data_IF_726622853066
#
_entry.id   IF_726622853066
#
_cell.length_a   1.000
_cell.length_b   1.000
_cell.length_c   1.000
_cell.angle_alpha   90.00
_cell.angle_beta   90.00
_cell.angle_gamma   90.00
#
_symmetry.space_group_name_H-M   'P 1'
#
loop_
_entity.id
_entity.type
_entity.pdbx_description
1 polymer ?
#
# COMPACT_ATOMS: atom_id res chain seq x y z
N UNK A 1 -18.14 6.06 -25.25
CA UNK A 1 -17.53 4.89 -24.87
C UNK A 1 -16.76 5.30 -23.77
N UNK A 2 -16.48 4.85 -22.28
CA UNK A 2 -15.56 5.05 -21.41
C UNK A 2 -14.14 4.29 -21.74
N UNK A 3 -13.29 4.75 -22.62
CA UNK A 3 -11.47 4.05 -22.41
C UNK A 3 -11.70 3.44 -21.01
N UNK A 4 -11.97 2.06 -20.65
CA UNK A 4 -11.81 1.73 -19.51
C UNK A 4 -10.24 0.79 -19.95
N UNK A 5 -9.36 2.20 -19.53
CA UNK A 5 -7.94 1.36 -19.16
C UNK A 5 -8.03 0.39 -18.39
N UNK A 6 -7.53 -1.07 -18.30
CA UNK A 6 -7.29 -1.61 -17.22
C UNK A 6 -6.47 -1.49 -16.52
N UNK A 7 -5.38 -0.20 -16.53
CA UNK A 7 -4.03 -0.54 -15.92
C UNK A 7 -3.54 1.03 -16.00
N UNK A 8 -3.33 1.47 -14.71
CA UNK A 8 -2.43 3.22 -15.21
C UNK A 8 -0.45 3.14 -14.57
N UNK A 9 -0.14 3.43 -15.64
CA UNK A 9 1.25 3.36 -14.48
C UNK A 9 1.48 4.91 -14.35
N UNK A 10 2.19 5.09 -12.86
CA UNK A 10 2.28 6.18 -12.00
C UNK A 10 4.25 6.04 -12.11
N UNK A 11 4.80 6.88 -12.89
CA UNK A 11 6.42 6.91 -12.82
C UNK A 11 6.52 7.77 -11.24
N UNK A 12 7.67 7.22 -10.74
CA UNK A 12 8.10 8.16 -9.39
C UNK A 12 7.21 8.36 -8.47
N UNK A 13 6.61 7.75 -8.14
CA UNK A 13 5.38 7.79 -6.43
C UNK A 13 5.85 8.47 -6.10
N UNK A 14 5.13 10.18 -5.34
CA UNK A 14 5.26 10.87 -4.17
C UNK A 14 6.35 11.97 -4.41
N UNK A 15 6.59 12.03 -5.68
CA UNK A 15 7.75 13.68 -5.89
C UNK A 15 7.15 14.56 -6.35
N UNK A 16 5.61 14.53 -6.51
CA UNK A 16 5.13 16.15 -6.89
C UNK A 16 4.45 15.90 -5.47
N UNK A 17 3.97 15.18 -4.88
CA UNK A 17 2.81 15.09 -3.90
C UNK A 17 2.83 13.51 -3.21
N UNK A 18 3.42 14.34 -1.96
CA UNK A 18 4.06 12.60 -1.19
C UNK A 18 3.13 12.11 -0.88
N UNK A 19 3.55 10.76 -0.99
CA UNK A 19 2.54 9.81 -1.01
C UNK A 19 2.48 8.52 0.37
N UNK A 20 2.39 8.18 1.16
CA UNK A 20 2.23 7.83 2.78
C UNK A 20 1.34 6.88 2.82
N UNK A 21 2.11 5.80 3.68
CA UNK A 21 1.78 4.39 3.85
C UNK A 21 1.68 4.08 5.31
N UNK A 22 1.08 3.12 5.73
CA UNK A 22 1.19 2.68 7.09
C UNK A 22 2.51 1.18 7.02
N UNK A 23 4.13 1.53 7.43
CA UNK A 23 4.91 0.45 7.59
C UNK A 23 4.71 -0.50 8.48
N UNK A 24 4.48 -1.94 8.01
CA UNK A 24 4.98 -2.63 9.63
C UNK A 24 6.03 -2.82 9.76
N UNK A 25 6.13 -2.91 11.44
CA UNK A 25 7.29 -3.00 11.90
C UNK A 25 7.03 -4.07 13.05
N UNK A 26 8.26 -4.53 14.04
CA UNK A 26 8.10 -5.23 15.02
C UNK A 26 9.04 -5.03 15.87
N UNK A 27 7.91 -4.69 16.96
CA UNK A 27 9.36 -4.69 18.43
C UNK A 27 8.82 -5.99 19.44
N UNK A 28 9.84 -6.21 20.26
CA UNK A 28 10.26 -7.87 20.81
C UNK A 28 10.52 -7.34 21.97
N UNK A 29 9.42 -7.35 22.88
CA UNK A 29 9.61 -7.28 24.38
C UNK A 29 10.10 -8.46 24.98
N UNK A 30 11.29 -8.33 25.53
CA UNK A 30 11.81 -9.54 26.34
C UNK A 30 11.51 -9.32 27.85
N UNK A 31 11.19 -9.59 28.89
CA UNK A 31 11.19 -9.64 30.56
C UNK A 31 11.82 -11.00 30.58
N UNK A 32 13.72 -11.19 30.41
CA UNK A 32 14.09 -12.05 30.87
C UNK A 32 13.94 -13.08 32.04
N UNK A 33 13.59 -12.68 33.19
CA UNK A 33 13.27 -12.96 34.65
C UNK A 33 12.56 -13.55 34.65
N UNK A 34 11.34 -12.98 34.00
CA UNK A 34 10.07 -14.00 33.20
C UNK A 34 10.11 -14.95 32.43
N UNK A 35 10.95 -15.06 31.74
CA UNK A 35 10.77 -16.38 30.73
C UNK A 35 9.76 -15.76 29.82
N UNK A 36 9.62 -14.30 29.19
CA UNK A 36 8.46 -13.91 28.67
C UNK A 36 9.30 -13.02 26.97
N UNK A 37 9.14 -13.51 26.46
CA UNK A 37 9.20 -12.97 25.02
C UNK A 37 7.84 -12.75 24.70
N UNK A 38 7.50 -11.54 23.95
CA UNK A 38 6.55 -11.52 23.20
C UNK A 38 6.74 -10.23 22.12
N UNK A 39 6.56 -10.76 20.48
CA UNK A 39 6.04 -10.23 19.43
C UNK A 39 5.75 -9.40 19.39
N UNK A 40 5.28 -8.20 19.11
CA UNK A 40 4.23 -7.02 18.61
C UNK A 40 4.70 -6.58 17.58
N UNK A 41 3.56 -6.75 16.35
CA UNK A 41 3.17 -5.43 15.17
C UNK A 41 3.01 -4.09 15.15
N UNK A 42 3.40 -3.20 14.75
CA UNK A 42 3.59 -2.20 14.83
C UNK A 42 3.29 -1.39 13.38
N UNK A 43 2.41 -0.19 13.70
CA UNK A 43 2.54 0.34 12.58
C UNK A 43 3.47 2.21 12.32
N UNK A 44 3.99 2.50 11.59
CA UNK A 44 4.58 4.13 11.46
C UNK A 44 4.30 4.41 10.20
N UNK A 45 3.48 5.42 10.38
CA UNK A 45 3.49 6.25 9.28
C UNK A 45 4.81 6.89 8.76
N UNK A 46 5.26 6.19 7.18
CA UNK A 46 5.74 6.34 6.11
C UNK A 46 5.73 6.65 5.03
N UNK A 47 6.76 7.16 4.35
CA UNK A 47 6.57 7.36 2.33
C UNK A 47 7.73 6.86 1.86
N UNK A 48 8.10 5.65 2.18
CA UNK A 48 9.06 4.83 2.17
C UNK A 48 9.40 4.08 0.88
N UNK A 49 7.79 4.17 -0.34
CA UNK A 49 7.68 3.81 -1.40
C UNK A 49 8.12 5.29 -2.53
N UNK A 50 8.49 6.40 -1.98
CA UNK A 50 8.79 7.45 -2.64
C UNK A 50 9.68 7.04 -4.02
N UNK A 51 9.46 7.81 -5.02
CA UNK A 51 10.49 7.39 -6.38
C UNK A 51 10.20 6.30 -6.76
N UNK A 52 9.25 5.10 -6.19
CA UNK A 52 8.66 3.74 -6.78
C UNK A 52 8.00 4.09 -7.98
N UNK A 53 7.86 3.32 -8.70
CA UNK A 53 6.77 3.13 -9.87
C UNK A 53 5.19 2.69 -9.33
N UNK A 54 4.41 3.13 -9.56
CA UNK A 54 3.09 2.36 -9.71
C UNK A 54 2.35 2.05 -10.31
N UNK A 55 1.36 0.60 -10.45
CA UNK A 55 0.94 0.20 -11.36
C UNK A 55 -0.65 -0.07 -10.33
N UNK A 56 -1.24 1.13 -11.45
CA UNK A 56 -2.76 0.74 -10.48
C UNK A 56 -3.47 0.07 -11.54
N UNK A 57 -4.04 -0.81 -10.94
CA UNK A 57 -5.32 -2.16 -11.81
C UNK A 57 -6.41 -2.15 -11.53
N UNK A 58 -7.09 -1.87 -12.65
CA UNK A 58 -8.78 -1.30 -12.61
C UNK A 58 -9.30 -2.93 -11.53
N UNK A 59 -10.15 -2.51 -10.59
CA UNK A 59 -10.95 -3.81 -10.02
C UNK A 59 -11.33 -4.93 -10.90
N UNK A 60 -11.63 -4.39 -12.14
CA UNK A 60 -11.95 -5.44 -13.03
C UNK A 60 -11.10 -6.38 -13.72
N UNK A 61 -9.31 -6.18 -13.89
CA UNK A 61 -8.62 -6.65 -14.33
C UNK A 61 -7.97 -7.85 -13.18
N UNK A 62 -8.94 -8.91 -13.89
CA UNK A 62 -8.26 -10.25 -13.13
C UNK A 62 -7.13 -11.34 -13.66
N UNK A 63 -6.32 -10.32 -14.61
CA UNK A 63 -5.08 -10.73 -14.91
C UNK A 63 -4.56 -10.01 -15.32
N UNK A 64 -3.25 -9.78 -14.60
CA UNK A 64 -2.34 -8.28 -14.36
C UNK A 64 -1.13 -8.68 -15.11
N UNK A 65 -1.02 -10.00 -15.95
CA UNK A 65 -0.13 -10.03 -16.44
C UNK A 65 0.65 -8.94 -18.04
N UNK A 66 -0.79 -8.55 -18.84
CA UNK A 66 -0.37 -7.85 -19.80
C UNK A 66 0.13 -6.34 -19.47
N UNK A 67 -0.68 -6.14 -17.53
CA UNK A 67 0.12 -4.32 -17.35
C UNK A 67 0.88 -4.25 -16.43
N UNK A 68 1.59 -5.87 -15.94
CA UNK A 68 3.16 -5.69 -15.56
C UNK A 68 4.11 -6.03 -16.52
N UNK A 69 4.02 -6.60 -17.48
CA UNK A 69 4.37 -6.48 -18.92
C UNK A 69 5.06 -5.11 -19.75
N UNK A 70 3.28 -4.17 -19.64
CA UNK A 70 3.56 -3.14 -19.96
C UNK A 70 4.23 -2.35 -19.07
N UNK A 71 4.12 -2.27 -18.32
CA UNK A 71 4.89 -1.33 -17.20
C UNK A 71 6.54 -1.30 -17.18
N UNK A 72 6.81 -3.01 -17.39
CA UNK A 72 8.36 -3.26 -17.24
C UNK A 72 8.54 -2.75 -18.58
N UNK A 73 8.07 -2.71 -19.86
CA UNK A 73 8.89 -2.56 -21.45
C UNK A 73 8.96 -0.85 -21.16
N UNK A 74 7.47 -0.31 -20.77
CA UNK A 74 7.64 1.53 -20.26
C UNK A 74 9.03 1.49 -19.64
N UNK A 75 9.17 0.86 -18.18
CA UNK A 75 10.21 1.56 -17.29
C UNK A 75 11.46 1.11 -18.03
N UNK A 76 11.90 -0.11 -18.81
CA UNK A 76 13.05 -0.35 -19.66
C UNK A 76 13.24 0.65 -20.81
N UNK A 77 12.26 1.27 -21.20
CA UNK A 77 12.55 2.33 -22.30
C UNK A 77 12.89 3.79 -22.08
N UNK A 78 12.42 4.04 -20.14
CA UNK A 78 13.15 5.40 -20.16
C UNK A 78 13.39 5.10 -18.33
N UNK A 79 13.94 4.39 -18.15
CA UNK A 79 14.75 3.86 -16.93
C UNK A 79 14.52 5.20 -15.88
N UNK A 80 15.12 6.53 -16.05
CA UNK A 80 15.56 7.69 -15.34
C UNK A 80 14.15 7.86 -15.06
N UNK A 81 13.02 7.52 -15.60
CA UNK A 81 12.15 8.58 -15.25
C UNK A 81 10.70 7.06 -14.55
N UNK A 82 11.82 5.77 -13.88
CA UNK A 82 11.14 4.79 -13.08
C UNK A 82 11.96 4.51 -12.22
N UNK A 83 11.16 4.03 -11.34
CA UNK A 83 11.78 3.62 -9.99
C UNK A 83 12.41 2.20 -9.78
N UNK A 84 13.08 1.74 -8.59
CA UNK A 84 13.66 0.62 -9.41
C UNK A 84 12.81 -0.89 -8.89
N UNK A 85 11.69 -0.35 -8.36
CA UNK A 85 10.48 -0.88 -7.89
C UNK A 85 8.96 -0.97 -8.68
N UNK A 86 8.50 -1.73 -8.82
CA UNK A 86 7.30 -1.77 -9.52
C UNK A 86 6.18 -1.87 -8.44
N UNK A 87 5.30 -1.38 -7.76
CA UNK A 87 4.21 -1.28 -6.38
C UNK A 87 3.26 -1.34 -6.90
N UNK A 88 1.69 -2.24 -6.63
CA UNK A 88 0.73 -2.12 -6.98
C UNK A 88 -0.11 -1.86 -5.23
N UNK A 89 -0.69 -0.96 -4.86
CA UNK A 89 -1.56 -1.00 -3.91
C UNK A 89 -3.21 -1.77 -3.97
N UNK A 90 -3.27 -3.08 -2.96
CA UNK A 90 -4.72 -3.37 -2.98
C UNK A 90 -5.76 -3.05 -2.44
N UNK A 91 -7.21 -3.18 -2.81
CA UNK A 91 -8.08 -2.87 -1.29
C UNK A 91 -7.64 -3.53 -0.44
N UNK A 92 -7.92 -2.75 1.11
CA UNK A 92 -8.28 -3.49 1.87
C UNK A 92 -9.37 -4.23 2.98
N UNK A 93 -9.05 -5.17 3.55
CA UNK A 93 -10.63 -6.55 3.86
C UNK A 93 -11.17 -5.26 4.24
N UNK A 94 -13.08 -5.70 3.57
CA UNK A 94 -13.93 -4.98 4.67
C UNK A 94 -15.06 -6.71 5.10
N UNK A 95 -15.79 -6.44 6.16
CA UNK A 95 -16.75 -7.26 6.39
C UNK A 95 -17.81 -7.02 4.78
N UNK A 96 -18.71 -8.38 5.62
CA UNK A 96 -19.93 -8.45 4.73
C UNK A 96 -21.07 -7.32 4.74
N UNK A 97 -20.96 -6.54 5.52
CA UNK A 97 -21.46 -4.92 5.01
C UNK A 97 -20.62 -3.70 4.61
N UNK A 98 -19.36 -4.05 3.94
CA UNK A 98 -18.50 -3.35 3.31
C UNK A 98 -17.85 -2.13 4.50
N UNK A 99 -18.16 -2.32 5.53
CA UNK A 99 -16.96 -1.85 6.52
C UNK A 99 -15.48 -2.44 6.87
N UNK A 100 -14.63 -1.20 6.76
CA UNK A 100 -13.30 -1.68 7.16
C UNK A 100 -13.30 -1.67 9.02
N UNK A 101 -12.97 -2.83 9.20
CA UNK A 101 -12.56 -2.81 11.19
C UNK A 101 -11.25 -2.07 11.45
N UNK A 102 -10.47 -1.95 10.30
CA UNK A 102 -9.28 -1.38 10.25
C UNK A 102 -9.22 0.56 9.97
N UNK A 103 -10.03 0.57 9.53
CA UNK A 103 -10.55 2.34 9.36
C UNK A 103 -11.19 2.58 10.66
N UNK A 104 -12.20 1.68 10.91
CA UNK A 104 -12.74 2.11 12.35
C UNK A 104 -12.40 1.86 13.38
N UNK A 105 -11.29 1.56 13.47
CA UNK A 105 -10.01 1.35 14.50
C UNK A 105 -9.29 2.31 14.66
N UNK A 106 -8.54 3.19 13.16
CA UNK A 106 -7.33 4.15 13.30
C UNK A 106 -8.05 5.28 12.79
N UNK A 107 -8.30 5.24 11.25
CA UNK A 107 -8.41 6.08 10.44
C UNK A 107 -9.35 7.36 11.36
N UNK A 108 -10.37 6.74 11.39
CA UNK A 108 -11.49 7.57 12.10
C UNK A 108 -11.47 8.07 13.12
N UNK A 109 -10.84 7.90 13.87
CA UNK A 109 -10.26 8.63 15.07
C UNK A 109 -9.55 10.42 14.90
N UNK A 110 -9.26 10.25 13.54
CA UNK A 110 -8.70 11.79 13.20
C UNK A 110 -9.43 12.18 11.96
N UNK A 111 -10.65 11.44 10.75
CA UNK A 111 -11.40 12.15 10.34
C UNK A 111 -12.49 11.17 9.97
N UNK A 112 -13.58 12.55 10.69
CA UNK A 112 -14.76 11.89 10.63
C UNK A 112 -15.38 11.59 9.31
N UNK A 113 -15.50 11.49 8.42
CA UNK A 113 -15.88 11.70 7.22
C UNK A 113 -15.16 9.94 6.38
N UNK A 114 -16.29 9.65 5.21
CA UNK A 114 -16.00 8.95 4.38
C UNK A 114 -14.76 9.00 3.71
N UNK A 115 -13.78 8.14 3.59
CA UNK A 115 -12.56 8.16 2.82
C UNK A 115 -13.14 7.98 1.63
N UNK A 116 -13.67 7.45 1.10
CA UNK A 116 -14.02 6.94 -0.08
C UNK A 116 -14.69 8.17 -0.77
N UNK A 117 -15.46 9.19 -0.24
CA UNK A 117 -15.94 10.13 -0.42
C UNK A 117 -14.70 11.21 -0.82
N UNK A 118 -13.92 11.57 0.28
CA UNK A 118 -12.99 12.50 0.32
C UNK A 118 -12.34 12.32 -0.73
N UNK A 119 -11.72 10.46 -1.50
CA UNK A 119 -10.86 10.23 -2.42
C UNK A 119 -11.48 10.48 -3.65
N UNK A 120 -12.85 10.64 -4.13
CA UNK A 120 -14.01 11.56 -5.20
C UNK A 120 -13.88 12.28 -5.12
N UNK A 121 -13.42 13.50 -4.14
CA UNK A 121 -13.53 14.57 -4.03
C UNK A 121 -12.06 15.31 -4.06
N UNK A 122 -11.06 14.56 -3.82
CA UNK A 122 -9.30 15.44 -3.73
C UNK A 122 -8.42 14.62 -4.40
N UNK A 123 -9.01 13.25 -4.85
CA UNK A 123 -8.47 12.63 -5.92
C UNK A 123 -7.11 12.30 -5.02
N UNK A 124 -6.05 12.16 -5.95
CA UNK A 124 -4.51 11.83 -5.42
C UNK A 124 -4.15 12.87 -4.19
N UNK A 125 -4.81 13.61 -3.88
CA UNK A 125 -4.31 14.65 -2.49
C UNK A 125 -4.57 14.32 -1.44
N UNK A 126 -5.65 13.20 -1.57
CA UNK A 126 -7.00 13.05 -0.08
C UNK A 126 -5.33 12.13 1.24
N UNK A 127 -4.98 11.21 0.37
CA UNK A 127 -3.98 10.53 1.17
C UNK A 127 -2.50 11.60 1.83
N UNK A 128 -2.16 12.19 1.05
CA UNK A 128 -1.87 13.07 1.90
C UNK A 128 -2.01 14.58 2.89
N UNK A 129 -3.47 14.46 2.44
CA UNK A 129 -4.51 15.59 3.74
C UNK A 129 -4.30 14.54 4.64
N UNK A 130 -4.67 13.17 4.74
CA UNK A 130 -5.27 12.28 5.71
C UNK A 130 -3.67 12.20 6.37
N UNK A 131 -2.59 11.75 5.98
CA UNK A 131 -1.23 11.65 6.60
C UNK A 131 -0.82 13.14 7.33
N UNK A 132 -1.39 14.24 6.93
CA UNK A 132 -1.38 15.21 8.04
C UNK A 132 -2.10 15.02 9.71
N UNK A 133 -2.74 14.39 9.60
CA UNK A 133 -3.96 14.01 10.74
C UNK A 133 -3.41 12.79 11.36
N UNK A 134 -2.86 11.93 11.17
CA UNK A 134 -2.37 10.83 11.47
C UNK A 134 -1.15 10.44 12.21
N UNK A 135 -0.93 10.01 13.56
CA UNK A 135 0.41 9.78 14.82
C UNK A 135 1.49 9.68 14.05
N UNK A 136 2.69 10.61 14.10
CA UNK A 136 3.73 10.28 13.77
C UNK A 136 4.35 9.40 14.43
N UNK A 137 4.69 9.12 15.65
CA UNK A 137 4.79 7.99 16.26
C UNK A 137 4.57 6.66 16.18
N UNK A 138 5.23 5.69 16.67
CA UNK A 138 4.94 4.11 16.35
C UNK A 138 3.72 3.97 16.87
N UNK A 139 2.36 3.05 16.50
CA UNK A 139 1.48 2.28 16.95
C UNK A 139 1.25 0.94 16.83
N UNK A 140 1.44 -0.12 18.13
CA UNK A 140 0.76 -0.91 18.20
C UNK A 140 -0.44 -1.46 17.49
N UNK A 141 -0.06 -1.92 16.67
CA UNK A 141 -1.47 -3.06 15.99
C UNK A 141 -2.63 -3.77 17.17
N UNK A 142 -2.02 -3.90 18.26
CA UNK A 142 -2.51 -4.69 19.21
C UNK A 142 -3.82 -3.66 19.71
N UNK A 143 -3.64 -2.53 20.11
CA UNK A 143 -3.68 -1.15 20.24
C UNK A 143 -5.38 -0.62 19.75
N UNK A 144 -5.43 -1.36 18.44
CA UNK A 144 -6.67 -1.02 17.39
C UNK A 144 -7.65 -2.18 17.75
N UNK A 145 -7.24 -3.36 18.27
CA UNK A 145 -8.70 -4.14 18.94
C UNK A 145 -8.14 -5.09 17.91
N UNK A 146 -8.97 -6.81 18.63
CA UNK A 146 -8.67 -8.00 17.65
C UNK A 146 -9.33 -7.75 16.03
N UNK A 147 -10.17 -6.87 15.55
CA UNK A 147 -11.06 -7.03 13.90
C UNK A 147 -9.93 -6.16 13.25
N UNK A 148 -9.04 -5.55 13.63
CA UNK A 148 -8.26 -4.87 13.32
C UNK A 148 -7.30 -4.79 12.92
N UNK A 149 -6.79 -5.45 13.73
CA UNK A 149 -5.35 -6.69 13.60
C UNK A 149 -5.37 -7.96 12.60
N UNK A 150 -6.41 -8.25 12.92
CA UNK A 150 -7.13 -9.82 12.25
C UNK A 150 -7.42 -9.43 10.57
N UNK A 151 -7.39 -7.73 10.18
CA UNK A 151 -7.88 -7.50 8.58
C UNK A 151 -6.30 -6.33 8.45
N UNK A 152 -5.88 -5.93 9.25
CA UNK A 152 -4.42 -4.90 8.64
C UNK A 152 -3.74 -6.26 7.92
N UNK A 153 -3.26 -5.56 6.23
CA UNK A 153 -2.75 -6.32 5.30
C UNK A 153 -3.11 -7.41 4.81
N UNK A 154 -4.69 -7.53 4.86
CA UNK A 154 -5.56 -8.73 3.99
C UNK A 154 -6.32 -7.69 2.71
N UNK A 155 -6.78 -8.33 2.02
CA UNK A 155 -7.22 -7.47 1.01
C UNK A 155 -8.77 -7.95 1.62
N UNK A 156 -9.72 -7.43 0.00
CA UNK A 156 -10.83 -7.95 0.47
C UNK A 156 -11.40 -9.33 -0.64
N UNK A 157 -12.25 -10.05 -0.56
CA UNK A 157 -12.58 -11.38 -1.05
C UNK A 157 -12.20 -11.47 -2.74
N UNK A 158 -12.75 -10.36 -3.38
CA UNK A 158 -13.06 -10.18 -4.49
C UNK A 158 -11.17 -9.80 -5.27
N UNK A 159 -10.20 -9.28 -4.14
CA UNK A 159 -8.84 -9.38 -5.23
C UNK A 159 -8.18 -10.23 -4.48
N UNK A 160 -8.66 -11.28 -3.61
CA UNK A 160 -8.03 -12.53 -3.59
C UNK A 160 -7.30 -12.89 -4.92
N UNK A 161 -7.72 -13.12 -5.64
CA UNK A 161 -7.52 -13.86 -7.31
C UNK A 161 -6.42 -12.78 -7.58
N UNK A 162 -6.22 -11.29 -7.64
CA UNK A 162 -5.49 -10.62 -8.56
C UNK A 162 -4.08 -10.72 -7.27
N UNK A 163 -4.16 -11.08 -5.84
CA UNK A 163 -3.07 -11.09 -5.19
C UNK A 163 -1.99 -12.57 -5.33
N UNK A 164 -2.61 -13.63 -5.59
CA UNK A 164 -2.50 -14.74 -6.55
C UNK A 164 -1.92 -14.81 -7.48
N UNK A 165 -2.53 -13.82 -8.97
CA UNK A 165 -1.86 -13.45 -9.80
C UNK A 165 -0.38 -12.63 -9.63
N UNK A 166 -0.76 -11.52 -8.84
CA UNK A 166 0.47 -10.73 -8.79
C UNK A 166 1.66 -11.15 -7.76
N UNK A 167 1.75 -12.70 -7.13
CA UNK A 167 2.45 -13.92 -6.24
C UNK A 167 2.71 -14.36 -7.68
N UNK A 168 2.35 -15.03 -8.05
CA UNK A 168 2.59 -15.66 -9.54
C UNK A 168 3.66 -14.95 -10.59
N UNK A 169 3.67 -13.71 -10.74
CA UNK A 169 4.44 -12.78 -11.41
C UNK A 169 5.42 -12.01 -10.67
N UNK A 170 5.55 -12.68 -9.35
CA UNK A 170 6.92 -12.46 -8.59
C UNK A 170 6.90 -11.20 -7.66
N UNK A 171 5.52 -10.73 -7.23
CA UNK A 171 5.53 -9.59 -6.73
C UNK A 171 5.23 -10.04 -5.21
N UNK A 172 5.90 -9.38 -4.28
CA UNK A 172 6.30 -9.67 -2.58
C UNK A 172 5.51 -8.93 -1.76
N UNK A 173 5.16 -9.34 -0.46
CA UNK A 173 4.17 -7.90 0.16
C UNK A 173 5.45 -6.93 0.36
N UNK A 174 5.59 -5.67 0.45
CA UNK A 174 6.50 -4.68 0.64
C UNK A 174 6.21 -4.18 2.17
N UNK A 175 5.81 -4.77 2.82
CA UNK A 175 5.36 -4.15 4.10
C UNK A 175 4.78 -2.73 4.52
N UNK A 176 4.25 -2.33 3.27
CA UNK A 176 3.42 -1.07 3.51
C UNK A 176 2.14 -1.72 3.67
N UNK A 177 1.03 -0.62 3.95
CA UNK A 177 -0.19 -0.47 3.97
C UNK A 177 -0.61 0.82 3.81
N UNK A 178 -2.07 0.61 3.46
CA UNK A 178 -2.77 1.92 2.55
C UNK A 178 -3.55 2.41 3.69
N UNK A 179 -2.97 4.35 4.10
CA UNK A 179 -3.88 4.52 5.33
C UNK A 179 -5.31 4.00 5.56
N UNK A 180 -5.74 4.32 4.66
CA UNK A 180 -7.30 4.31 4.47
C UNK A 180 -8.57 3.01 4.58
N UNK A 181 -7.76 2.08 4.09
CA UNK A 181 -8.45 0.75 4.51
C UNK A 181 -7.59 0.04 5.11
N UNK A 182 -6.24 0.11 5.62
CA UNK A 182 -5.14 -0.99 5.88
C UNK A 182 -5.01 -2.20 4.55
N UNK A 183 -4.92 -1.74 3.16
CA UNK A 183 -4.91 -2.32 2.47
C UNK A 183 -3.39 -2.92 2.07
N UNK A 184 -2.23 -3.92 1.62
CA UNK A 184 -1.08 -4.16 1.92
C UNK A 184 -0.74 -3.53 -0.11
N UNK A 185 0.22 -3.60 0.00
CA UNK A 185 0.95 -3.25 -1.30
C UNK A 185 2.16 -4.14 -1.68
N UNK A 186 1.69 -4.46 -3.02
CA UNK A 186 2.56 -5.54 -3.25
C UNK A 186 4.13 -5.04 -3.96
N UNK A 187 5.23 -5.54 -3.86
CA UNK A 187 6.22 -4.89 -4.64
C UNK A 187 7.14 -6.00 -5.29
N UNK A 188 7.57 -5.29 -6.52
CA UNK A 188 8.32 -6.00 -7.39
C UNK A 188 9.51 -5.05 -8.12
N UNK A 189 10.60 -6.09 -8.29
CA UNK A 189 11.78 -5.46 -8.59
C UNK A 189 12.09 -5.00 -10.22
N UNK A 190 11.73 -4.25 -10.54
CA UNK A 190 12.16 -3.72 -11.98
C UNK A 190 13.36 -4.40 -12.77
N UNK A 191 13.19 -5.03 -13.76
CA UNK A 191 14.53 -5.29 -14.59
C UNK A 191 15.20 -4.17 -15.71
N UNK A 192 15.58 -3.19 -15.01
CA UNK A 192 15.99 -2.29 -15.77
C UNK A 192 17.30 -2.24 -16.56
N UNK A 193 17.95 -2.25 -18.27
CA UNK A 193 18.98 -2.19 -17.99
C UNK A 193 19.69 -0.75 -18.49
N UNK A 194 20.68 0.15 -17.33
CA UNK A 194 20.57 1.66 -17.72
C UNK A 194 20.70 1.53 -15.77
N UNK A 195 21.45 2.90 -15.83
CA UNK A 195 21.35 3.52 -14.43
C UNK A 195 20.09 4.10 -13.87
N UNK A 196 19.57 3.41 -12.84
CA UNK A 196 18.44 3.68 -12.23
C UNK A 196 18.78 4.61 -11.21
N UNK A 197 18.40 5.87 -11.87
CA UNK A 197 18.59 7.02 -10.93
C UNK A 197 17.93 6.94 -9.36
N UNK A 198 19.28 7.12 -8.52
CA UNK A 198 19.01 6.43 -6.95
C UNK A 198 19.10 7.75 -6.37
N UNK A 199 18.94 8.91 -6.49
CA UNK A 199 19.08 10.08 -6.60
C UNK A 199 18.28 10.51 -5.54
N UNK A 200 17.67 9.62 -4.26
CA UNK A 200 16.84 9.83 -2.94
C UNK A 200 17.53 9.26 -2.03
N UNK A 201 18.72 9.01 -2.20
CA UNK A 201 19.32 8.30 -0.83
C UNK A 201 19.89 9.39 0.02
#
# INVERSE_FOLDING_TARGET
>A
MKDLTLARITPRLGLDLPRYHLRLGRVVHAAAELQLFRVQTTLLLSNDLTGETELHLSPDALDPAPAVEAAQRQAAAAPAQHGSQLVVELPGWRDAAGRSPFWEAFGARFFKGDPAAAEAQLGPAWRTHLAALLPRQLVYLSFLGEAAEACAGRVRADAEPLVQALSALGFEPSGQLRLDDGGPVMRRRLQLSGPVDSTMR
#
